data_IF_005382308426
#
_entry.id   IF_005382308426
#
_cell.length_a   1.000
_cell.length_b   1.000
_cell.length_c   1.000
_cell.angle_alpha   90.00
_cell.angle_beta   90.00
_cell.angle_gamma   90.00
#
_symmetry.space_group_name_H-M   'P 1'
#
loop_
_entity.id
_entity.type
_entity.pdbx_description
1 polymer ?
2 non-polymer ?
3 water ?
#
# COMPACT_ATOMS: atom_id res chain seq x y z
N UNK A 1 -19.72 -21.63 -8.37
CA UNK A 1 -18.72 -21.69 -9.41
C UNK A 1 -18.03 -20.34 -9.62
N UNK A 2 -16.92 -20.35 -10.35
CA UNK A 2 -16.24 -19.12 -10.74
C UNK A 2 -16.83 -18.58 -12.03
N UNK A 3 -16.99 -17.24 -12.12
CA UNK A 3 -17.49 -16.64 -13.36
C UNK A 3 -16.57 -16.94 -14.54
N UNK A 4 -17.12 -16.85 -15.76
CA UNK A 4 -16.33 -17.10 -16.96
C UNK A 4 -15.19 -16.08 -17.04
N UNK A 5 -15.52 -14.85 -16.71
CA UNK A 5 -14.54 -13.78 -16.64
C UNK A 5 -14.65 -13.04 -15.33
N UNK A 6 -13.51 -12.91 -14.65
CA UNK A 6 -13.43 -12.17 -13.40
C UNK A 6 -13.06 -10.73 -13.71
N UNK A 7 -13.94 -9.78 -13.33
CA UNK A 7 -13.65 -8.36 -13.50
C UNK A 7 -12.92 -7.83 -12.28
N UNK A 8 -11.73 -7.28 -12.50
CA UNK A 8 -10.94 -6.76 -11.38
C UNK A 8 -10.82 -5.25 -11.45
N UNK A 9 -11.33 -4.56 -10.43
CA UNK A 9 -11.21 -3.12 -10.36
C UNK A 9 -9.88 -2.70 -9.80
N UNK A 10 -9.33 -1.60 -10.33
CA UNK A 10 -8.07 -1.06 -9.82
C UNK A 10 -8.02 0.44 -10.09
N UNK A 11 -7.41 1.16 -9.16
CA UNK A 11 -7.23 2.59 -9.28
C UNK A 11 -5.84 2.84 -9.89
N UNK A 12 -5.81 3.22 -11.16
CA UNK A 12 -4.55 3.25 -11.92
C UNK A 12 -3.78 4.55 -11.76
N UNK A 13 -3.68 5.01 -10.52
CA UNK A 13 -2.97 6.26 -10.25
C UNK A 13 -1.93 6.01 -9.17
N UNK A 14 -1.38 4.80 -9.16
CA UNK A 14 -0.54 4.39 -8.05
C UNK A 14 0.63 3.50 -8.46
N UNK A 15 1.49 4.00 -9.34
CA UNK A 15 2.73 3.32 -9.66
C UNK A 15 3.55 3.21 -8.37
N UNK A 16 4.33 2.13 -8.22
CA UNK A 16 4.58 1.05 -9.18
C UNK A 16 3.62 -0.13 -9.05
N UNK A 17 2.47 0.06 -8.42
CA UNK A 17 1.56 -1.05 -8.20
C UNK A 17 0.50 -1.12 -9.29
N UNK A 18 -0.12 0.01 -9.58
CA UNK A 18 -1.15 0.06 -10.61
C UNK A 18 -1.16 1.43 -11.26
N UNK A 19 -0.86 1.45 -12.56
CA UNK A 19 -0.99 2.69 -13.31
C UNK A 19 -1.21 2.34 -14.76
N UNK A 20 -1.36 3.36 -15.58
CA UNK A 20 -1.48 3.17 -17.02
C UNK A 20 -0.32 3.82 -17.72
N UNK A 21 0.33 3.10 -18.62
CA UNK A 21 1.46 3.69 -19.36
C UNK A 21 0.97 4.57 -20.52
N UNK A 22 1.91 5.05 -21.34
CA UNK A 22 1.59 6.00 -22.40
C UNK A 22 0.66 5.42 -23.47
N UNK A 23 0.57 4.10 -23.55
CA UNK A 23 -0.35 3.46 -24.50
C UNK A 23 -1.66 3.05 -23.83
N UNK A 24 -1.82 3.43 -22.58
CA UNK A 24 -3.03 3.11 -21.84
C UNK A 24 -3.06 1.71 -21.25
N UNK A 25 -1.93 1.01 -21.30
CA UNK A 25 -1.87 -0.35 -20.77
C UNK A 25 -1.76 -0.35 -19.25
N UNK A 26 -2.49 -1.26 -18.60
CA UNK A 26 -2.36 -1.47 -17.17
C UNK A 26 -0.99 -2.05 -16.82
N UNK A 27 -0.25 -1.37 -15.94
CA UNK A 27 1.08 -1.83 -15.55
C UNK A 27 1.28 -1.72 -14.06
N UNK A 28 2.16 -2.56 -13.53
CA UNK A 28 2.48 -2.52 -12.12
C UNK A 28 2.48 -3.87 -11.44
N UNK A 29 3.01 -3.90 -10.22
CA UNK A 29 3.12 -5.13 -9.47
C UNK A 29 1.74 -5.74 -9.15
N UNK A 30 0.73 -4.90 -8.90
CA UNK A 30 -0.64 -5.39 -8.74
C UNK A 30 -1.14 -6.11 -9.98
N UNK A 31 -0.88 -5.50 -11.14
CA UNK A 31 -1.30 -6.05 -12.42
C UNK A 31 -0.60 -7.39 -12.66
N UNK A 32 0.71 -7.44 -12.40
CA UNK A 32 1.48 -8.69 -12.49
C UNK A 32 0.92 -9.79 -11.56
N UNK A 33 0.68 -9.46 -10.30
CA UNK A 33 0.13 -10.42 -9.35
C UNK A 33 -1.22 -10.92 -9.80
N UNK A 34 -2.09 -9.98 -10.17
CA UNK A 34 -3.43 -10.33 -10.62
C UNK A 34 -3.37 -11.25 -11.83
N UNK A 35 -2.61 -10.84 -12.84
CA UNK A 35 -2.49 -11.63 -14.05
C UNK A 35 -1.91 -13.01 -13.80
N UNK A 36 -0.89 -13.09 -12.95
CA UNK A 36 -0.28 -14.36 -12.64
C UNK A 36 -1.25 -15.29 -11.88
N UNK A 37 -2.00 -14.74 -10.94
CA UNK A 37 -2.96 -15.56 -10.22
C UNK A 37 -4.08 -16.05 -11.15
N UNK A 38 -4.60 -15.14 -11.97
CA UNK A 38 -5.65 -15.53 -12.92
C UNK A 38 -5.17 -16.63 -13.85
N UNK A 39 -3.93 -16.54 -14.31
CA UNK A 39 -3.34 -17.59 -15.13
C UNK A 39 -3.42 -18.95 -14.43
N UNK A 40 -2.99 -18.99 -13.17
CA UNK A 40 -2.96 -20.24 -12.42
C UNK A 40 -4.37 -20.72 -12.06
N UNK A 41 -5.29 -19.79 -11.90
CA UNK A 41 -6.69 -20.12 -11.63
C UNK A 41 -7.39 -20.56 -12.91
N UNK A 42 -6.74 -20.32 -14.04
CA UNK A 42 -7.29 -20.60 -15.36
C UNK A 42 -8.64 -19.96 -15.56
N UNK A 43 -8.73 -18.70 -15.18
CA UNK A 43 -9.89 -17.88 -15.46
C UNK A 43 -9.44 -16.66 -16.24
N UNK A 44 -10.31 -16.14 -17.10
CA UNK A 44 -10.04 -14.90 -17.80
C UNK A 44 -10.29 -13.74 -16.85
N UNK A 45 -9.39 -12.77 -16.87
CA UNK A 45 -9.53 -11.61 -16.02
C UNK A 45 -9.50 -10.32 -16.82
N UNK A 46 -10.45 -9.45 -16.51
CA UNK A 46 -10.51 -8.15 -17.15
C UNK A 46 -10.29 -7.05 -16.13
N UNK A 47 -9.29 -6.22 -16.39
CA UNK A 47 -9.01 -5.06 -15.53
C UNK A 47 -9.92 -3.91 -15.86
N UNK A 48 -10.43 -3.27 -14.83
CA UNK A 48 -11.39 -2.18 -14.94
C UNK A 48 -10.87 -0.99 -14.14
N UNK A 49 -10.55 0.11 -14.81
CA UNK A 49 -10.02 1.27 -14.09
C UNK A 49 -11.12 1.96 -13.33
N UNK A 50 -10.86 2.25 -12.06
CA UNK A 50 -11.88 2.80 -11.19
C UNK A 50 -11.30 3.87 -10.27
N UNK A 51 -12.11 4.86 -9.95
CA UNK A 51 -11.77 5.79 -8.88
C UNK A 51 -11.62 5.00 -7.58
N UNK A 52 -10.67 5.42 -6.74
CA UNK A 52 -10.40 4.71 -5.49
C UNK A 52 -11.65 4.57 -4.62
N UNK A 53 -12.43 5.63 -4.54
CA UNK A 53 -13.61 5.63 -3.67
C UNK A 53 -14.75 4.82 -4.24
N UNK A 54 -14.63 4.39 -5.51
CA UNK A 54 -15.69 3.63 -6.14
C UNK A 54 -15.39 2.12 -6.11
N UNK A 55 -14.20 1.73 -5.69
CA UNK A 55 -13.80 0.32 -5.72
C UNK A 55 -14.68 -0.59 -4.87
N UNK A 56 -14.76 -0.31 -3.58
CA UNK A 56 -15.55 -1.15 -2.69
C UNK A 56 -17.05 -1.06 -3.00
N UNK A 57 -17.58 0.16 -3.26
CA UNK A 57 -18.98 0.17 -3.70
C UNK A 57 -19.23 -0.67 -4.97
N UNK A 58 -18.33 -0.61 -5.94
CA UNK A 58 -18.51 -1.40 -7.17
C UNK A 58 -18.45 -2.89 -6.88
N UNK A 59 -17.58 -3.26 -5.95
CA UNK A 59 -17.44 -4.66 -5.56
C UNK A 59 -18.73 -5.14 -4.91
N UNK A 60 -19.23 -4.38 -3.94
CA UNK A 60 -20.46 -4.74 -3.26
C UNK A 60 -21.65 -4.87 -4.23
N UNK A 61 -21.66 -4.02 -5.25
CA UNK A 61 -22.75 -3.95 -6.21
C UNK A 61 -22.60 -4.98 -7.34
N UNK A 62 -21.51 -5.73 -7.28
CA UNK A 62 -21.14 -6.76 -8.26
C UNK A 62 -20.82 -6.21 -9.67
N UNK A 63 -20.48 -4.93 -9.75
CA UNK A 63 -19.98 -4.36 -11.01
C UNK A 63 -18.60 -4.93 -11.34
N UNK A 64 -17.85 -5.24 -10.29
CA UNK A 64 -16.58 -5.95 -10.42
C UNK A 64 -16.62 -7.15 -9.46
N UNK A 65 -15.69 -8.09 -9.64
CA UNK A 65 -15.64 -9.30 -8.83
C UNK A 65 -14.49 -9.29 -7.84
N UNK A 66 -13.52 -8.41 -8.06
CA UNK A 66 -12.35 -8.34 -7.22
C UNK A 66 -11.75 -6.95 -7.27
N UNK A 67 -11.02 -6.60 -6.22
CA UNK A 67 -10.22 -5.38 -6.20
C UNK A 67 -8.75 -5.73 -6.02
N UNK A 68 -7.90 -5.33 -6.95
CA UNK A 68 -6.46 -5.39 -6.68
C UNK A 68 -5.91 -4.01 -6.93
N UNK A 69 -5.66 -3.28 -5.85
CA UNK A 69 -5.40 -1.85 -5.93
C UNK A 69 -4.70 -1.35 -4.66
N UNK A 70 -3.63 -2.04 -4.27
CA UNK A 70 -2.97 -1.80 -2.99
C UNK A 70 -3.99 -1.64 -1.87
N UNK A 71 -5.00 -2.51 -1.85
CA UNK A 71 -6.11 -2.35 -0.92
C UNK A 71 -5.73 -2.91 0.45
N UNK A 72 -5.43 -2.02 1.39
CA UNK A 72 -5.04 -2.45 2.74
C UNK A 72 -6.15 -3.26 3.40
N UNK A 73 -5.75 -4.35 4.06
CA UNK A 73 -6.68 -5.24 4.73
C UNK A 73 -7.01 -4.63 6.10
N UNK A 74 -7.61 -3.45 6.11
CA UNK A 74 -7.89 -2.82 7.40
C UNK A 74 -9.01 -3.55 8.14
N UNK A 75 -8.96 -3.50 9.47
CA UNK A 75 -10.01 -4.04 10.32
C UNK A 75 -11.40 -3.54 9.89
N UNK A 76 -11.50 -2.25 9.59
CA UNK A 76 -12.76 -1.66 9.19
C UNK A 76 -13.27 -2.27 7.88
N UNK A 77 -12.39 -2.43 6.91
CA UNK A 77 -12.82 -2.99 5.64
C UNK A 77 -13.27 -4.45 5.77
N UNK A 78 -12.67 -5.18 6.70
CA UNK A 78 -13.06 -6.56 6.92
C UNK A 78 -14.45 -6.71 7.55
N UNK A 79 -15.04 -5.61 8.01
CA UNK A 79 -16.42 -5.61 8.47
C UNK A 79 -17.36 -5.80 7.29
N UNK A 80 -16.90 -5.35 6.12
CA UNK A 80 -17.74 -5.28 4.93
C UNK A 80 -17.38 -6.29 3.82
N UNK A 81 -16.09 -6.57 3.65
CA UNK A 81 -15.65 -7.42 2.54
C UNK A 81 -14.61 -8.45 2.99
N UNK A 82 -14.38 -9.45 2.14
CA UNK A 82 -13.32 -10.42 2.38
C UNK A 82 -12.05 -10.02 1.64
N UNK A 83 -10.95 -10.65 2.02
CA UNK A 83 -9.67 -10.44 1.35
C UNK A 83 -8.98 -11.77 1.12
N UNK A 84 -8.21 -11.85 0.04
CA UNK A 84 -7.24 -12.92 -0.12
C UNK A 84 -6.21 -12.81 1.01
N UNK A 85 -5.38 -13.85 1.12
CA UNK A 85 -4.15 -13.74 1.90
C UNK A 85 -3.33 -12.55 1.41
N UNK A 86 -2.44 -12.06 2.28
CA UNK A 86 -1.64 -10.86 1.98
C UNK A 86 -0.85 -10.97 0.68
N UNK A 87 -0.98 -9.94 -0.15
CA UNK A 87 -0.19 -9.80 -1.38
C UNK A 87 1.18 -9.16 -1.14
N UNK A 88 1.20 -8.10 -0.32
CA UNK A 88 2.43 -7.42 0.11
C UNK A 88 2.02 -6.43 1.19
N UNK A 89 2.99 -5.92 1.94
CA UNK A 89 2.68 -4.91 2.96
C UNK A 89 2.51 -3.51 2.37
N UNK A 90 1.62 -2.73 2.97
CA UNK A 90 1.45 -1.32 2.66
C UNK A 90 1.52 -0.54 3.95
N UNK A 91 2.65 -0.68 4.64
CA UNK A 91 2.85 -0.01 5.91
C UNK A 91 3.46 1.35 5.71
N UNK A 92 3.39 2.17 6.74
CA UNK A 92 3.98 3.48 6.65
C UNK A 92 5.33 3.47 7.33
N UNK A 93 6.08 4.57 7.20
CA UNK A 93 7.44 4.58 7.72
C UNK A 93 7.92 6.02 7.85
N UNK A 94 8.80 6.27 8.83
CA UNK A 94 9.38 7.60 9.00
C UNK A 94 10.52 7.84 8.03
N UNK A 95 10.57 9.06 7.48
CA UNK A 95 11.71 9.52 6.73
C UNK A 95 12.37 10.65 7.49
N UNK A 96 13.70 10.67 7.51
CA UNK A 96 14.42 11.72 8.21
C UNK A 96 15.78 11.87 7.55
N UNK A 97 16.59 12.82 8.02
CA UNK A 97 17.95 12.95 7.53
C UNK A 97 18.71 11.65 7.66
N UNK A 98 19.56 11.36 6.69
CA UNK A 98 20.44 10.20 6.77
C UNK A 98 21.29 10.29 8.04
N UNK A 99 21.33 9.20 8.80
CA UNK A 99 22.07 9.17 10.05
C UNK A 99 21.23 9.53 11.26
N UNK A 100 19.99 9.95 11.04
CA UNK A 100 19.09 10.30 12.15
C UNK A 100 18.91 9.13 13.09
N UNK A 101 18.89 9.40 14.41
CA UNK A 101 18.68 8.36 15.42
C UNK A 101 17.21 8.10 15.68
N UNK A 102 16.33 8.86 15.01
CA UNK A 102 14.89 8.74 15.20
C UNK A 102 14.36 7.32 14.96
N UNK A 103 13.43 6.93 15.82
CA UNK A 103 12.75 5.64 15.75
C UNK A 103 11.25 5.86 15.90
N UNK A 104 10.44 4.97 15.31
CA UNK A 104 8.98 5.08 15.44
C UNK A 104 8.50 4.61 16.81
N UNK A 105 9.05 5.22 17.87
CA UNK A 105 8.63 4.91 19.23
C UNK A 105 8.24 6.20 19.96
N UNK A 106 7.41 6.08 20.99
CA UNK A 106 7.01 7.26 21.77
C UNK A 106 8.22 7.89 22.46
N UNK A 107 9.14 7.06 22.93
CA UNK A 107 10.34 7.55 23.60
C UNK A 107 11.22 8.38 22.65
N UNK A 108 11.31 7.97 21.40
CA UNK A 108 12.12 8.68 20.42
C UNK A 108 11.39 9.92 19.88
N UNK A 109 10.08 9.80 19.67
CA UNK A 109 9.33 10.86 19.01
C UNK A 109 8.82 11.93 19.96
N UNK A 110 8.96 11.71 21.26
CA UNK A 110 8.53 12.70 22.23
C UNK A 110 9.19 14.05 21.97
N UNK A 111 8.35 15.07 21.78
CA UNK A 111 8.85 16.42 21.55
C UNK A 111 9.34 16.68 20.13
N UNK A 112 9.18 15.70 19.24
CA UNK A 112 9.61 15.88 17.85
C UNK A 112 8.48 16.35 16.94
N UNK A 113 8.84 17.04 15.87
CA UNK A 113 7.86 17.45 14.85
C UNK A 113 7.83 16.46 13.70
N UNK A 114 6.68 15.81 13.55
CA UNK A 114 6.47 14.79 12.53
C UNK A 114 5.40 15.26 11.56
N UNK A 115 5.78 15.35 10.28
CA UNK A 115 4.86 15.82 9.26
C UNK A 115 4.04 14.68 8.69
N UNK A 116 2.78 14.98 8.41
CA UNK A 116 1.84 14.05 7.77
C UNK A 116 0.99 14.79 6.75
N UNK A 117 0.52 14.10 5.73
CA UNK A 117 -0.35 14.73 4.74
C UNK A 117 -1.82 14.78 5.19
N UNK A 118 -2.44 15.95 5.11
CA UNK A 118 -3.86 16.10 5.44
C UNK A 118 -4.73 15.10 4.71
N UNK A 119 -5.61 14.42 5.46
CA UNK A 119 -6.57 13.51 4.88
C UNK A 119 -6.05 12.12 4.64
N UNK A 120 -4.78 11.87 4.98
CA UNK A 120 -4.15 10.58 4.75
C UNK A 120 -4.36 9.61 5.90
N UNK A 121 -4.11 8.33 5.61
CA UNK A 121 -4.13 7.33 6.66
C UNK A 121 -2.96 7.56 7.62
N UNK A 122 -1.88 8.14 7.11
CA UNK A 122 -0.73 8.47 7.96
C UNK A 122 -1.14 9.51 9.00
N UNK A 123 -1.88 10.52 8.56
CA UNK A 123 -2.38 11.54 9.48
C UNK A 123 -3.27 10.92 10.56
N UNK A 124 -4.17 10.04 10.12
CA UNK A 124 -5.11 9.38 11.03
C UNK A 124 -4.33 8.59 12.08
N UNK A 125 -3.36 7.80 11.62
CA UNK A 125 -2.54 7.01 12.55
C UNK A 125 -1.78 7.89 13.54
N UNK A 126 -1.09 8.90 13.03
CA UNK A 126 -0.29 9.76 13.89
C UNK A 126 -1.16 10.54 14.85
N UNK A 127 -2.31 11.02 14.38
CA UNK A 127 -3.20 11.74 15.29
C UNK A 127 -3.77 10.84 16.39
N UNK A 128 -4.04 9.59 16.06
CA UNK A 128 -4.69 8.68 17.00
C UNK A 128 -3.70 8.00 17.93
N UNK A 129 -2.43 7.97 17.55
CA UNK A 129 -1.44 7.19 18.30
C UNK A 129 -0.29 8.02 18.89
N UNK A 130 0.09 9.09 18.19
CA UNK A 130 1.27 9.86 18.57
C UNK A 130 0.95 11.25 19.10
N UNK A 131 0.04 11.95 18.42
CA UNK A 131 -0.31 13.31 18.83
C UNK A 131 -0.75 13.36 20.30
N UNK A 132 -1.47 12.32 20.74
CA UNK A 132 -2.04 12.33 22.07
C UNK A 132 -1.05 11.84 23.14
N UNK A 133 0.18 11.57 22.72
CA UNK A 133 1.22 11.07 23.63
C UNK A 133 2.52 11.82 23.45
N UNK A 134 2.43 13.13 23.23
CA UNK A 134 3.58 14.00 23.32
C UNK A 134 4.39 14.22 22.05
N UNK A 135 3.86 13.77 20.92
CA UNK A 135 4.49 13.99 19.63
C UNK A 135 3.81 15.18 18.93
N UNK A 136 4.61 16.10 18.41
CA UNK A 136 4.06 17.22 17.67
C UNK A 136 3.80 16.84 16.22
N UNK A 137 2.55 16.53 15.93
CA UNK A 137 2.13 16.08 14.61
C UNK A 137 1.61 17.26 13.80
N UNK A 138 2.29 17.53 12.69
CA UNK A 138 1.98 18.69 11.85
C UNK A 138 1.39 18.22 10.52
N UNK A 139 0.17 18.68 10.23
CA UNK A 139 -0.54 18.24 9.02
C UNK A 139 -0.35 19.23 7.88
N UNK A 140 -0.14 18.69 6.68
CA UNK A 140 0.17 19.49 5.50
C UNK A 140 -0.88 19.34 4.41
N UNK A 141 -1.18 20.43 3.71
CA UNK A 141 -2.04 20.34 2.55
C UNK A 141 -1.32 19.67 1.37
N UNK A 142 -0.02 19.88 1.28
CA UNK A 142 0.79 19.52 0.11
C UNK A 142 1.95 18.59 0.48
N UNK A 143 1.96 17.38 -0.09
CA UNK A 143 3.03 16.42 0.17
C UNK A 143 4.42 17.01 -0.09
N UNK A 144 4.55 17.78 -1.15
CA UNK A 144 5.87 18.30 -1.48
C UNK A 144 6.37 19.34 -0.47
N UNK A 145 5.48 20.03 0.23
CA UNK A 145 5.94 20.96 1.27
C UNK A 145 6.44 20.16 2.47
N UNK A 146 5.90 18.97 2.67
CA UNK A 146 6.44 18.08 3.71
C UNK A 146 7.93 17.80 3.44
N UNK A 147 8.24 17.38 2.22
CA UNK A 147 9.61 17.05 1.87
C UNK A 147 10.51 18.27 1.97
N UNK A 148 10.02 19.40 1.48
CA UNK A 148 10.79 20.64 1.50
C UNK A 148 11.08 21.08 2.93
N UNK A 149 10.09 20.96 3.80
CA UNK A 149 10.28 21.30 5.20
C UNK A 149 11.23 20.33 5.88
N UNK A 150 11.21 19.07 5.48
CA UNK A 150 12.16 18.10 6.04
C UNK A 150 13.59 18.50 5.66
N UNK A 151 13.80 18.81 4.39
CA UNK A 151 15.12 19.18 3.93
C UNK A 151 15.56 20.51 4.55
N UNK A 152 14.60 21.35 4.89
CA UNK A 152 14.88 22.65 5.50
C UNK A 152 15.09 22.59 7.00
N UNK A 153 14.84 21.43 7.60
CA UNK A 153 14.98 21.24 9.04
C UNK A 153 13.82 21.76 9.87
N UNK A 154 12.68 22.00 9.23
CA UNK A 154 11.50 22.45 9.96
C UNK A 154 10.69 21.26 10.48
N UNK A 155 11.05 20.05 10.02
CA UNK A 155 10.50 18.81 10.57
C UNK A 155 11.63 17.91 11.03
N UNK A 156 11.40 17.13 12.09
CA UNK A 156 12.35 16.09 12.50
C UNK A 156 12.21 14.87 11.62
N UNK A 157 10.97 14.59 11.23
CA UNK A 157 10.67 13.43 10.42
C UNK A 157 9.33 13.61 9.74
N UNK A 158 9.08 12.77 8.74
CA UNK A 158 7.81 12.72 8.03
C UNK A 158 7.31 11.29 8.03
N UNK A 159 6.02 11.10 8.29
CA UNK A 159 5.43 9.77 8.25
C UNK A 159 4.71 9.57 6.92
N UNK A 160 5.21 8.64 6.13
CA UNK A 160 4.73 8.43 4.77
C UNK A 160 4.44 6.97 4.52
N UNK A 161 3.65 6.69 3.48
CA UNK A 161 3.58 5.33 2.98
C UNK A 161 4.99 4.90 2.57
N UNK A 162 5.38 3.68 2.96
CA UNK A 162 6.76 3.25 2.77
C UNK A 162 7.16 3.23 1.30
N UNK A 163 6.42 2.51 0.47
CA UNK A 163 6.86 2.40 -0.92
C UNK A 163 6.71 3.73 -1.65
N UNK A 164 5.65 4.50 -1.35
CA UNK A 164 5.48 5.79 -2.01
C UNK A 164 6.68 6.70 -1.74
N UNK A 165 7.17 6.69 -0.50
CA UNK A 165 8.33 7.50 -0.15
C UNK A 165 9.61 6.97 -0.80
N UNK A 166 9.74 5.66 -0.81
CA UNK A 166 10.87 4.96 -1.43
C UNK A 166 10.97 5.32 -2.91
N UNK A 167 9.83 5.38 -3.59
CA UNK A 167 9.82 5.62 -5.03
C UNK A 167 9.79 7.11 -5.39
N UNK A 168 9.28 7.92 -4.48
CA UNK A 168 8.95 9.29 -4.81
C UNK A 168 9.79 10.42 -4.21
N UNK A 169 10.59 10.09 -3.21
CA UNK A 169 11.52 11.08 -2.64
C UNK A 169 12.90 10.47 -2.47
N UNK A 170 12.96 9.29 -1.86
CA UNK A 170 14.25 8.67 -1.52
C UNK A 170 15.02 8.24 -2.78
N UNK A 171 14.30 8.01 -3.88
CA UNK A 171 14.93 7.65 -5.14
C UNK A 171 15.22 8.85 -6.04
N UNK A 172 14.71 10.02 -5.65
CA UNK A 172 15.03 11.24 -6.37
C UNK A 172 16.31 11.84 -5.80
N UNK A 173 17.04 12.59 -6.63
CA UNK A 173 18.24 13.26 -6.13
C UNK A 173 17.97 14.07 -4.86
N UNK A 174 16.82 14.71 -4.77
CA UNK A 174 16.48 15.51 -3.59
C UNK A 174 16.47 14.69 -2.30
N UNK A 175 16.24 13.39 -2.43
CA UNK A 175 16.13 12.53 -1.25
C UNK A 175 17.41 11.80 -0.91
N UNK A 176 18.50 12.11 -1.63
CA UNK A 176 19.74 11.34 -1.48
C UNK A 176 20.29 11.35 -0.06
N UNK A 177 20.17 12.47 0.64
CA UNK A 177 20.73 12.54 2.00
C UNK A 177 19.66 12.34 3.06
N UNK A 178 18.64 11.57 2.69
CA UNK A 178 17.53 11.20 3.56
C UNK A 178 17.36 9.70 3.51
N UNK A 179 16.71 9.14 4.53
CA UNK A 179 16.58 7.70 4.65
C UNK A 179 15.45 7.37 5.59
N UNK A 180 14.98 6.13 5.54
CA UNK A 180 14.01 5.71 6.52
C UNK A 180 14.64 5.71 7.91
N UNK A 181 13.87 6.19 8.89
CA UNK A 181 14.28 6.20 10.27
C UNK A 181 13.55 5.09 11.01
N UNK A 182 14.25 3.99 11.23
CA UNK A 182 13.66 2.85 11.90
C UNK A 182 12.89 2.00 10.92
N UNK A 183 12.18 0.98 11.43
CA UNK A 183 11.40 0.05 10.62
C UNK A 183 10.04 0.61 10.25
N UNK A 184 9.34 -0.08 9.35
CA UNK A 184 7.99 0.30 8.99
C UNK A 184 7.08 0.31 10.22
N UNK A 185 6.07 1.16 10.16
CA UNK A 185 5.09 1.29 11.22
C UNK A 185 3.90 0.41 10.85
N UNK A 186 3.55 -0.52 11.73
CA UNK A 186 2.50 -1.48 11.44
C UNK A 186 1.30 -1.29 12.35
N UNK A 187 0.12 -1.31 11.76
CA UNK A 187 -1.11 -1.28 12.55
C UNK A 187 -2.28 -1.80 11.75
N UNK A 188 -2.87 -2.89 12.22
CA UNK A 188 -3.97 -3.54 11.52
C UNK A 188 -5.14 -2.60 11.22
N UNK A 189 -5.42 -1.68 12.12
CA UNK A 189 -6.56 -0.78 11.91
C UNK A 189 -6.31 0.29 10.86
N UNK A 190 -5.05 0.70 10.69
CA UNK A 190 -4.73 1.82 9.82
C UNK A 190 -4.10 1.41 8.50
N UNK A 191 -3.19 0.45 8.55
CA UNK A 191 -2.43 0.04 7.37
C UNK A 191 -2.72 -1.41 6.95
N UNK A 192 -3.43 -2.14 7.80
CA UNK A 192 -3.98 -3.44 7.44
C UNK A 192 -3.15 -4.72 7.61
N UNK A 193 -1.88 -4.60 8.02
CA UNK A 193 -0.95 -5.73 8.02
C UNK A 193 -1.04 -6.49 6.70
N UNK A 194 -0.92 -5.72 5.62
CA UNK A 194 -0.96 -6.28 4.28
C UNK A 194 -2.01 -5.64 3.40
N UNK A 195 -1.81 -5.76 2.09
CA UNK A 195 -2.87 -5.57 1.10
C UNK A 195 -3.33 -6.94 0.61
N UNK A 196 -4.54 -7.01 0.08
CA UNK A 196 -5.05 -8.26 -0.45
C UNK A 196 -6.04 -8.03 -1.59
N UNK A 197 -6.40 -9.11 -2.27
CA UNK A 197 -7.49 -9.03 -3.23
C UNK A 197 -8.78 -8.78 -2.46
N UNK A 198 -9.46 -7.67 -2.74
CA UNK A 198 -10.72 -7.40 -2.08
C UNK A 198 -11.81 -8.20 -2.76
N UNK A 199 -12.65 -8.86 -1.97
CA UNK A 199 -13.64 -9.79 -2.49
C UNK A 199 -14.95 -9.72 -1.69
N UNK A 200 -16.06 -10.09 -2.31
CA UNK A 200 -17.30 -10.20 -1.54
C UNK A 200 -17.22 -11.37 -0.57
N UNK A 201 -17.73 -11.19 0.65
CA UNK A 201 -17.64 -12.24 1.67
C UNK A 201 -18.24 -13.58 1.23
N UNK A 202 -19.30 -13.56 0.45
CA UNK A 202 -19.92 -14.82 0.05
C UNK A 202 -19.20 -15.53 -1.10
N UNK A 203 -18.25 -14.87 -1.74
CA UNK A 203 -17.56 -15.48 -2.86
C UNK A 203 -16.36 -16.30 -2.38
N UNK A 204 -16.66 -17.43 -1.72
CA UNK A 204 -15.63 -18.22 -1.07
C UNK A 204 -14.79 -19.00 -2.06
N UNK A 205 -15.42 -19.46 -3.14
CA UNK A 205 -14.69 -20.17 -4.20
C UNK A 205 -13.64 -19.27 -4.84
N UNK A 206 -14.03 -18.04 -5.16
CA UNK A 206 -13.11 -17.10 -5.76
C UNK A 206 -11.93 -16.80 -4.83
N UNK A 207 -12.19 -16.56 -3.53
CA UNK A 207 -11.10 -16.32 -2.58
C UNK A 207 -10.17 -17.53 -2.47
N UNK A 208 -10.74 -18.73 -2.39
CA UNK A 208 -9.92 -19.92 -2.26
C UNK A 208 -8.99 -20.08 -3.47
N UNK A 209 -9.52 -19.76 -4.65
CA UNK A 209 -8.76 -19.87 -5.89
C UNK A 209 -7.60 -18.87 -5.91
N UNK A 210 -7.89 -17.62 -5.53
CA UNK A 210 -6.85 -16.60 -5.42
C UNK A 210 -5.80 -17.03 -4.40
N UNK A 211 -6.26 -17.48 -3.24
CA UNK A 211 -5.34 -17.89 -2.17
C UNK A 211 -4.43 -19.04 -2.62
N UNK A 212 -5.01 -20.02 -3.30
CA UNK A 212 -4.27 -21.17 -3.79
C UNK A 212 -3.20 -20.74 -4.81
N UNK A 213 -3.61 -19.92 -5.77
CA UNK A 213 -2.66 -19.47 -6.79
C UNK A 213 -1.54 -18.63 -6.15
N UNK A 214 -1.89 -17.83 -5.15
CA UNK A 214 -0.91 -16.97 -4.52
C UNK A 214 0.15 -17.77 -3.77
N UNK A 215 -0.27 -18.77 -2.99
CA UNK A 215 0.72 -19.57 -2.26
C UNK A 215 1.65 -20.30 -3.22
N UNK A 216 1.07 -20.78 -4.31
CA UNK A 216 1.86 -21.51 -5.31
C UNK A 216 2.87 -20.61 -6.06
N UNK A 217 2.47 -19.40 -6.43
CA UNK A 217 3.41 -18.53 -7.13
C UNK A 217 4.47 -17.98 -6.16
N UNK A 218 4.15 -17.98 -4.87
CA UNK A 218 5.14 -17.58 -3.88
C UNK A 218 6.13 -18.73 -3.66
N UNK A 219 5.61 -19.94 -3.54
CA UNK A 219 6.43 -21.11 -3.24
C UNK A 219 7.40 -21.50 -4.36
N UNK A 220 7.03 -21.27 -5.62
CA UNK A 220 7.91 -21.69 -6.70
C UNK A 220 8.83 -20.56 -7.18
N UNK A 221 8.86 -19.46 -6.42
CA UNK A 221 9.81 -18.39 -6.68
C UNK A 221 9.34 -17.30 -7.63
N UNK A 222 8.15 -17.48 -8.20
CA UNK A 222 7.60 -16.51 -9.15
C UNK A 222 7.38 -15.15 -8.48
N UNK A 223 6.92 -15.15 -7.24
CA UNK A 223 6.65 -13.89 -6.53
C UNK A 223 7.90 -13.02 -6.47
N UNK A 224 9.01 -13.60 -6.04
CA UNK A 224 10.25 -12.83 -5.88
C UNK A 224 10.80 -12.35 -7.21
N UNK A 225 10.67 -13.17 -8.24
CA UNK A 225 11.09 -12.76 -9.57
C UNK A 225 10.26 -11.57 -10.06
N UNK A 226 8.96 -11.58 -9.76
CA UNK A 226 8.11 -10.48 -10.19
C UNK A 226 8.39 -9.21 -9.39
N UNK A 227 8.58 -9.37 -8.08
CA UNK A 227 8.82 -8.24 -7.19
C UNK A 227 10.15 -7.56 -7.48
N UNK A 228 11.14 -8.34 -7.89
CA UNK A 228 12.49 -7.82 -8.13
C UNK A 228 12.53 -6.80 -9.27
N UNK A 229 11.53 -6.84 -10.14
CA UNK A 229 11.43 -5.87 -11.22
C UNK A 229 11.17 -4.47 -10.69
N UNK A 230 10.58 -4.36 -9.51
CA UNK A 230 10.24 -3.05 -8.96
C UNK A 230 11.01 -2.67 -7.71
N UNK A 231 11.34 -3.67 -6.89
CA UNK A 231 11.81 -3.39 -5.55
C UNK A 231 13.14 -4.05 -5.23
N UNK A 232 13.93 -3.37 -4.40
CA UNK A 232 15.18 -3.94 -3.88
C UNK A 232 15.09 -4.22 -2.39
N UNK A 233 13.88 -4.35 -1.88
CA UNK A 233 13.68 -4.68 -0.47
C UNK A 233 12.56 -5.71 -0.36
N UNK A 234 12.30 -6.18 0.85
CA UNK A 234 11.28 -7.20 1.08
C UNK A 234 9.88 -6.58 1.11
N UNK A 235 9.31 -6.34 -0.08
CA UNK A 235 8.02 -5.65 -0.17
C UNK A 235 6.89 -6.47 0.48
N UNK A 236 7.04 -7.80 0.47
CA UNK A 236 6.04 -8.67 1.10
C UNK A 236 5.88 -8.36 2.58
N UNK A 237 6.99 -8.10 3.26
CA UNK A 237 6.96 -7.80 4.67
C UNK A 237 7.07 -9.04 5.53
N UNK A 238 6.67 -8.92 6.80
CA UNK A 238 6.75 -10.02 7.74
X LIG B 1 14.54 -1.70 -8.85
X LIG B 1 14.07 -1.18 -9.88
X LIG B 1 14.89 -0.91 -7.94
X LIG B 1 14.67 -3.19 -8.69
X LIG C 1 -4.71 1.78 18.00
X LIG C 1 -3.96 2.02 17.03
X LIG C 1 -4.51 2.43 19.04
X LIG C 1 -5.82 0.79 17.90
X LIG D 1 4.89 22.66 21.22
X LIG D 1 3.93 21.86 21.17
X LIG D 1 5.71 22.51 22.16
X LIG D 1 5.09 23.75 20.20
X LIG E 1 13.01 21.07 14.40
X LIG E 1 11.86 21.10 13.89
X LIG E 1 13.17 21.81 15.39
X LIG E 1 14.11 20.22 13.86
#
# INVERSE_FOLDING_TARGET
>A
ALPQTVRIGTDTTYAPFSSKDAKGEFIGFDIDLGNEMCKRMQVKCTWVASDADALIPSLKAKKIDAIISSLSITDKRQQEIAFSDKLYAADSRLIAAKGSPIQPTLESLKGKHVGVLQGSTQEAYANDNWRTKGVDVVAYANQDLIYSDLTAGRLDAALQDEVAASEGFLKQPAGKEYAFAGPSVKDKKYFGDGTGVGLRKDDTELKAAFDKALTELRQDGTYDKMAKKYFDFNVYGD
>B hetero
1 ACT C O OXT CH3
>C hetero
1 ACT C O OXT CH3
>D hetero
1 ACT C O OXT CH3
>E hetero
1 ACT C O OXT CH3
#
